data_IF_554682620502
#
_entry.id   IF_554682620502
#
_cell.length_a   1.000
_cell.length_b   1.000
_cell.length_c   1.000
_cell.angle_alpha   90.00
_cell.angle_beta   90.00
_cell.angle_gamma   90.00
#
_symmetry.space_group_name_H-M   'P 1'
#
loop_
_entity.id
_entity.type
_entity.pdbx_description
1 polymer ?
#
# COMPACT_ATOMS: atom_id res chain seq x y z
N UNK A 1 5.81 4.05 8.45
CA UNK A 1 7.04 4.25 7.51
C UNK A 1 6.83 3.63 6.62
N UNK A 2 7.44 3.86 5.45
CA UNK A 2 7.65 2.46 4.33
C UNK A 2 9.02 2.51 3.15
N UNK A 3 9.62 1.64 3.03
CA UNK A 3 10.72 1.38 2.28
C UNK A 3 10.54 0.05 1.15
N UNK A 4 11.26 0.49 -0.12
CA UNK A 4 11.87 -0.26 -1.01
C UNK A 4 13.43 -0.98 -0.96
N UNK A 5 13.43 -2.08 -0.71
CA UNK A 5 14.39 -2.46 -0.89
C UNK A 5 14.73 -3.61 -2.77
N UNK A 6 16.16 -3.84 -2.98
CA UNK A 6 16.47 -4.21 -4.11
C UNK A 6 17.63 -5.41 -3.65
N UNK A 7 17.32 -6.30 -4.12
CA UNK A 7 18.16 -7.54 -3.70
C UNK A 7 18.62 -8.34 -5.13
N UNK A 8 20.20 -8.21 -5.45
CA UNK A 8 20.73 -8.53 -6.18
C UNK A 8 21.39 -9.63 -6.00
N UNK A 9 21.23 -11.49 -6.57
CA UNK A 9 22.14 -12.49 -6.05
C UNK A 9 23.31 -12.76 -7.40
N UNK A 10 24.45 -13.07 -7.05
CA UNK A 10 25.08 -13.66 -8.08
C UNK A 10 26.19 -14.28 -7.01
N UNK A 11 25.67 -15.78 -8.00
CA UNK A 11 26.20 -16.96 -7.49
C UNK A 11 25.49 -17.35 -6.09
N UNK A 12 26.60 -17.42 -5.28
CA UNK A 12 26.13 -17.59 -3.45
C UNK A 12 25.88 -16.68 -3.22
N UNK A 13 26.43 -15.39 -3.35
CA UNK A 13 26.20 -14.17 -2.65
C UNK A 13 25.44 -13.26 -3.07
N UNK A 14 24.44 -13.23 -1.66
CA UNK A 14 23.18 -11.86 -1.72
C UNK A 14 23.72 -10.69 -1.84
N UNK A 15 23.78 -9.82 -2.40
CA UNK A 15 23.61 -8.09 -1.63
C UNK A 15 22.25 -7.16 -1.92
N UNK A 16 22.16 -6.48 -1.07
CA UNK A 16 20.85 -5.49 -0.95
C UNK A 16 20.86 -3.95 -0.95
N UNK A 17 20.34 -3.41 -1.12
CA UNK A 17 20.52 -1.57 -1.34
C UNK A 17 18.71 -0.99 -1.12
N UNK A 18 18.56 -0.32 -0.68
CA UNK A 18 17.40 0.25 -0.42
C UNK A 18 16.71 1.32 -1.62
N UNK A 19 16.10 1.18 -2.61
CA UNK A 19 16.17 2.34 -3.73
C UNK A 19 16.25 3.79 -2.93
N UNK A 20 16.95 4.64 -3.91
CA UNK A 20 16.55 5.63 -3.21
C UNK A 20 15.57 6.18 -3.73
N UNK A 21 15.77 7.64 -2.31
CA UNK A 21 14.30 8.42 -2.22
C UNK A 21 13.10 7.17 -2.05
N UNK A 22 13.39 6.18 -1.64
CA UNK A 22 11.67 5.27 -1.02
C UNK A 22 11.51 5.44 0.07
N UNK A 23 12.46 5.48 0.81
CA UNK A 23 12.12 5.73 2.37
C UNK A 23 10.87 6.81 2.50
N UNK A 24 10.26 6.55 2.85
CA UNK A 24 8.64 7.92 3.21
C UNK A 24 8.39 7.39 4.97
N UNK A 25 8.66 8.63 5.47
CA UNK A 25 7.96 8.32 6.95
C UNK A 25 6.41 9.45 6.93
N UNK A 26 5.42 8.92 7.37
CA UNK A 26 4.11 9.86 7.58
C UNK A 26 3.84 9.63 9.10
N UNK A 27 4.11 10.77 9.60
CA UNK A 27 3.67 11.09 11.07
C UNK A 27 2.05 10.89 11.44
N UNK A 28 2.02 9.54 12.02
CA UNK A 28 0.34 9.38 12.35
C UNK A 28 -0.42 10.43 13.58
N UNK A 29 0.27 11.72 13.82
CA UNK A 29 0.01 12.58 14.46
C UNK A 29 -0.85 13.64 14.24
N UNK A 30 -0.85 13.71 12.51
CA UNK A 30 -1.55 14.43 11.99
C UNK A 30 -2.83 14.12 11.57
N UNK A 31 -3.48 12.93 11.96
CA UNK A 31 -4.60 12.66 11.58
C UNK A 31 -5.95 13.55 12.24
N UNK A 32 -6.93 13.82 11.53
CA UNK A 32 -8.12 14.70 12.26
C UNK A 32 -8.33 13.97 13.13
N UNK A 33 -8.57 13.93 14.61
CA UNK A 33 -9.55 13.15 15.31
C UNK A 33 -11.05 13.10 15.10
N UNK A 34 -11.34 12.13 13.73
CA UNK A 34 -12.78 11.86 13.40
C UNK A 34 -12.37 10.38 13.30
N UNK A 35 -13.14 9.78 14.33
CA UNK A 35 -13.10 8.54 13.79
C UNK A 35 -11.83 7.24 13.69
N UNK A 36 -11.56 7.11 14.38
CA UNK A 36 -11.01 5.43 14.64
C UNK A 36 -9.48 5.25 15.60
N UNK A 37 -9.74 4.94 16.64
CA UNK A 37 -8.62 4.65 17.94
C UNK A 37 -8.10 3.83 17.47
N UNK A 38 -8.61 2.88 17.01
CA UNK A 38 -7.85 1.38 16.36
C UNK A 38 -6.71 1.21 15.17
N UNK A 39 -6.95 2.37 14.33
CA UNK A 39 -6.33 2.98 13.14
C UNK A 39 -4.55 3.09 13.30
N UNK A 40 -3.85 2.08 14.10
CA UNK A 40 -2.53 2.52 13.86
C UNK A 40 -2.01 2.79 12.72
N UNK A 41 -2.04 2.64 11.26
CA UNK A 41 -2.04 2.90 10.31
C UNK A 41 -1.39 4.36 9.91
N UNK A 42 -2.21 5.43 11.13
CA UNK A 42 -1.69 6.65 11.06
C UNK A 42 -2.52 7.59 9.32
N UNK A 43 -1.91 8.61 9.29
CA UNK A 43 -1.73 9.29 7.96
C UNK A 43 -1.60 8.34 6.24
N UNK A 44 -1.43 6.93 6.92
CA UNK A 44 -1.28 6.12 5.61
C UNK A 44 -1.73 5.42 4.69
N UNK A 45 -2.50 6.46 4.43
CA UNK A 45 -3.79 5.92 3.29
C UNK A 45 -3.30 4.92 2.31
N UNK A 46 -4.49 4.42 1.29
CA UNK A 46 -4.34 3.64 0.16
C UNK A 46 -3.56 4.44 -0.84
N UNK A 47 -4.20 5.91 -0.84
CA UNK A 47 -3.56 7.24 -1.92
C UNK A 47 -2.04 7.54 -2.33
N UNK A 48 -1.77 7.54 -0.85
CA UNK A 48 -0.73 7.76 -0.43
C UNK A 48 0.45 6.54 -1.11
N UNK A 49 0.18 5.63 -0.61
CA UNK A 49 0.60 4.33 -0.88
C UNK A 49 0.59 4.11 -2.46
N UNK A 50 -0.69 4.37 -3.18
CA UNK A 50 0.05 4.38 -4.84
C UNK A 50 0.37 5.13 -5.43
N UNK A 51 0.65 6.62 -5.00
CA UNK A 51 1.21 7.48 -5.51
C UNK A 51 2.97 6.84 -5.07
N UNK A 52 3.30 6.39 -3.58
CA UNK A 52 4.48 6.16 -3.80
C UNK A 52 4.55 4.68 -4.28
N UNK A 53 4.16 3.63 -4.75
CA UNK A 53 4.36 2.94 -5.55
C UNK A 53 4.39 3.09 -6.94
N UNK A 54 3.88 4.10 -7.52
CA UNK A 54 3.81 4.77 -9.01
C UNK A 54 5.18 5.27 -9.49
N UNK A 55 5.62 6.27 -8.09
CA UNK A 55 7.56 6.70 -8.15
C UNK A 55 8.33 5.77 -7.91
N UNK A 56 7.86 4.34 -7.12
CA UNK A 56 8.96 3.70 -7.27
C UNK A 56 9.02 3.12 -8.30
N UNK A 57 7.93 2.56 -9.04
CA UNK A 57 8.16 1.25 -10.32
C UNK A 57 8.43 2.49 -11.39
N UNK A 58 8.34 3.72 -11.65
CA UNK A 58 8.69 4.29 -12.87
C UNK A 58 11.17 4.45 -12.04
N UNK A 59 11.10 4.79 -10.52
CA UNK A 59 12.60 4.52 -10.87
C UNK A 59 13.25 3.19 -10.58
N UNK A 60 12.41 2.01 -10.53
CA UNK A 60 12.83 0.75 -10.58
C UNK A 60 12.65 0.26 -12.01
N UNK A 61 11.69 0.28 -13.13
CA UNK A 61 12.25 0.33 -14.45
C UNK A 61 13.51 1.14 -15.46
N UNK A 62 13.51 2.25 -14.37
CA UNK A 62 14.89 3.16 -14.73
C UNK A 62 16.15 2.58 -14.79
N UNK A 63 16.17 2.12 -13.53
CA UNK A 63 17.34 1.91 -12.51
C UNK A 63 17.97 0.18 -12.42
N UNK A 64 16.83 -0.67 -12.70
CA UNK A 64 17.01 -2.10 -11.78
C UNK A 64 16.31 -2.91 -13.18
N UNK A 65 15.30 -2.16 -14.05
CA UNK A 65 14.25 -3.19 -15.10
C UNK A 65 13.53 -3.89 -14.34
N UNK A 66 11.95 -4.91 -15.22
CA UNK A 66 10.77 -4.47 -14.84
C UNK A 66 10.68 -6.13 -14.08
N UNK A 67 10.73 -5.66 -12.45
CA UNK A 67 10.25 -7.13 -11.55
C UNK A 67 10.20 -6.00 -10.17
N UNK A 68 8.97 -6.71 -9.68
CA UNK A 68 8.14 -6.04 -8.78
C UNK A 68 7.74 -7.37 -7.79
N UNK A 69 8.04 -7.45 -6.51
CA UNK A 69 7.34 -8.93 -6.12
C UNK A 69 7.65 -8.03 -4.55
N UNK A 70 5.93 -7.38 -3.93
CA UNK A 70 5.33 -7.37 -3.07
C UNK A 70 4.56 -8.09 -2.24
N UNK A 71 4.73 -7.95 -0.90
CA UNK A 71 4.05 -8.76 0.19
C UNK A 71 2.23 -8.68 0.08
N UNK A 72 1.55 -9.60 0.15
CA UNK A 72 0.16 -9.38 0.03
C UNK A 72 -0.69 -8.56 1.21
N UNK A 73 -0.02 -7.88 1.79
CA UNK A 73 -0.39 -6.89 2.98
C UNK A 73 -1.69 -6.37 2.79
N UNK A 74 -2.82 -6.52 3.46
CA UNK A 74 -3.81 -5.91 3.23
C UNK A 74 -3.69 -4.17 3.06
N UNK A 75 -2.69 -3.03 3.29
CA UNK A 75 -2.40 -2.28 3.01
C UNK A 75 -1.63 -2.16 1.52
N UNK A 76 -1.86 -3.20 0.66
CA UNK A 76 -1.10 -3.14 -0.90
C UNK A 76 -2.26 -3.26 -1.82
N UNK A 77 -3.64 -3.55 -1.22
CA UNK A 77 -4.77 -3.98 -2.08
C UNK A 77 -5.97 -2.89 -1.87
N UNK A 78 -5.92 -2.18 -3.06
CA UNK A 78 -7.02 -1.14 -3.42
C UNK A 78 -8.18 -2.27 -3.60
N UNK A 79 -9.27 -2.43 -2.36
CA UNK A 79 -10.68 -3.22 -2.62
C UNK A 79 -11.56 -2.21 -3.13
N UNK A 80 -11.76 -1.71 -4.52
CA UNK A 80 -12.55 -0.79 -4.46
C UNK A 80 -14.06 -0.92 -4.81
N UNK A 81 -14.22 -2.27 -4.61
CA UNK A 81 -15.78 -3.10 -4.54
C UNK A 81 -15.75 -3.55 -3.12
N UNK A 82 -15.79 -2.83 -1.69
CA UNK A 82 -15.90 -3.80 -0.69
C UNK A 82 -17.06 -4.54 -0.40
N UNK A 83 -16.55 -5.52 -0.07
CA UNK A 83 -17.57 -6.49 0.18
C UNK A 83 -18.57 -6.24 1.61
N UNK A 84 -19.98 -5.83 1.81
CA UNK A 84 -20.44 -5.38 2.86
C UNK A 84 -20.60 -5.88 4.00
N UNK A 85 -19.58 -5.41 5.19
CA UNK A 85 -19.77 -5.89 6.20
C UNK A 85 -21.34 -5.59 6.85
N UNK A 86 -21.31 -5.90 8.38
CA UNK A 86 -22.47 -6.35 9.65
C UNK A 86 -22.61 -4.63 9.62
N UNK A 87 -21.57 -3.71 9.41
CA UNK A 87 -22.69 -2.41 9.69
C UNK A 87 -22.98 -1.29 8.79
N UNK A 88 -23.43 -2.26 7.32
CA UNK A 88 -23.77 -2.04 6.06
C UNK A 88 -25.65 -1.76 6.27
N UNK A 89 -26.18 -1.04 6.27
CA UNK A 89 -28.11 -1.58 5.91
C UNK A 89 -28.38 -2.33 5.61
N UNK A 90 -29.12 -3.13 5.34
CA UNK A 90 -29.52 -3.99 4.50
C UNK A 90 -30.15 -3.71 3.11
N UNK A 91 -30.33 -2.04 2.79
CA UNK A 91 -30.63 -1.58 1.74
C UNK A 91 -29.49 -1.28 0.76
N UNK A 92 -28.47 -0.86 1.64
CA UNK A 92 -27.06 -1.14 0.98
C UNK A 92 -26.63 -2.39 0.61
N UNK A 93 -26.83 -3.43 1.17
CA UNK A 93 -26.42 -4.69 0.96
C UNK A 93 -27.09 -5.60 -0.30
N UNK A 94 -28.49 -5.10 -0.59
CA UNK A 94 -29.38 -5.24 -1.43
C UNK A 94 -28.91 -4.25 -3.14
N UNK A 95 -28.39 -3.04 -2.83
CA UNK A 95 -28.18 -2.44 -3.41
C UNK A 95 -26.79 -3.40 -4.47
N UNK A 96 -25.71 -3.69 -2.94
CA UNK A 96 -24.27 -3.78 -3.84
C UNK A 96 -24.57 -5.44 -4.77
N UNK A 97 -25.64 -6.30 -4.16
CA UNK A 97 -26.01 -7.13 -5.18
C UNK A 97 -26.46 -7.24 -6.23
N UNK A 98 -27.64 -6.16 -6.34
CA UNK A 98 -27.70 -6.04 -7.50
C UNK A 98 -27.27 -5.58 -8.72
N UNK A 99 -26.19 -4.40 -8.46
CA UNK A 99 -25.49 -3.70 -8.71
C UNK A 99 -24.06 -4.42 -9.25
N UNK A 100 -24.06 -5.78 -9.01
CA UNK A 100 -22.84 -6.79 -9.35
C UNK A 100 -23.13 -7.22 -10.95
#
# INVERSE_FOLDING_TARGET
MIAAGVIKTRGAVATGEFVEGSIKVWKSALKRKLWDEDDYHGNFDAEQFERWFQNLCCTLKAKYGECNHMDGASSHKRTTNKTPTMSWLKAAMVAWIIGK
#
